data_IF_007275126870
#
_entry.id   IF_007275126870
#
_cell.length_a   1.000
_cell.length_b   1.000
_cell.length_c   1.000
_cell.angle_alpha   90.00
_cell.angle_beta   90.00
_cell.angle_gamma   90.00
#
_symmetry.space_group_name_H-M   'P 1'
#
loop_
_entity.id
_entity.type
_entity.pdbx_description
1 polymer ?
#
# COMPACT_ATOMS: atom_id res chain seq x y z
N UNK A 1 -10.72 -9.37 8.61
CA UNK A 1 -10.10 -8.61 7.03
C UNK A 1 -8.84 -8.31 7.52
N UNK A 2 -7.67 -8.30 7.47
CA UNK A 2 -6.43 -7.31 8.05
C UNK A 2 -5.74 -6.65 7.21
N UNK A 3 -5.91 -5.39 7.90
CA UNK A 3 -5.23 -3.90 7.25
C UNK A 3 -3.48 -3.86 7.36
N UNK A 4 -2.97 -2.73 6.26
CA UNK A 4 -1.99 -2.93 7.07
C UNK A 4 -1.61 -1.17 6.59
N UNK A 5 -1.40 -0.46 7.52
CA UNK A 5 -0.72 0.51 7.28
C UNK A 5 0.49 0.82 7.55
N UNK A 6 1.24 1.67 6.79
CA UNK A 6 3.08 2.07 7.12
C UNK A 6 2.71 3.81 7.36
N UNK A 7 3.40 3.82 8.07
CA UNK A 7 2.99 5.93 8.75
C UNK A 7 4.09 6.02 9.94
N UNK A 8 4.38 7.73 9.44
CA UNK A 8 4.86 8.05 10.91
C UNK A 8 4.15 8.69 12.06
N UNK A 9 4.26 9.88 13.09
CA UNK A 9 3.78 10.26 13.54
C UNK A 9 2.55 11.31 13.21
N UNK A 10 3.31 11.69 11.77
CA UNK A 10 2.17 13.43 11.08
C UNK A 10 1.59 12.73 10.68
N UNK A 11 1.45 11.47 9.93
CA UNK A 11 0.21 10.73 9.30
C UNK A 11 -1.06 10.24 10.40
N UNK A 12 -0.68 10.81 11.96
CA UNK A 12 -1.57 9.83 12.77
C UNK A 12 -2.82 10.20 12.36
N UNK A 13 -3.42 11.34 12.07
CA UNK A 13 -4.50 12.12 12.02
C UNK A 13 -5.16 11.60 10.82
N UNK A 14 -4.34 12.05 9.42
CA UNK A 14 -5.16 11.09 8.11
C UNK A 14 -5.43 10.26 8.51
N UNK A 15 -4.95 8.94 8.99
CA UNK A 15 -4.84 7.87 9.20
C UNK A 15 -5.96 7.37 9.75
N UNK A 16 -6.40 8.03 11.20
CA UNK A 16 -7.66 8.01 11.99
C UNK A 16 -8.97 8.31 11.17
N UNK A 17 -8.73 9.35 10.20
CA UNK A 17 -9.81 9.96 9.60
C UNK A 17 -10.41 9.15 8.45
N UNK A 18 -8.75 8.28 7.85
CA UNK A 18 -9.27 7.15 6.89
C UNK A 18 -10.11 5.83 7.43
N UNK A 19 -9.62 5.46 8.85
CA UNK A 19 -10.11 4.13 9.78
C UNK A 19 -11.53 4.83 10.16
N UNK A 20 -11.73 5.60 9.81
CA UNK A 20 -13.29 6.35 10.47
C UNK A 20 -14.20 6.05 9.17
N UNK A 21 -13.76 6.58 8.28
CA UNK A 21 -14.60 6.34 6.66
C UNK A 21 -14.39 4.80 6.76
N UNK A 22 -13.50 3.93 6.89
CA UNK A 22 -13.05 2.65 6.85
C UNK A 22 -14.54 1.81 7.24
N UNK A 23 -15.13 2.18 8.61
CA UNK A 23 -15.48 1.50 9.73
C UNK A 23 -16.92 1.94 9.53
N UNK A 24 -16.93 3.24 9.08
CA UNK A 24 -18.39 3.88 8.36
C UNK A 24 -19.06 3.16 7.22
N UNK A 25 -18.10 3.26 6.27
CA UNK A 25 -18.22 2.38 4.87
C UNK A 25 -18.52 0.70 4.96
N UNK A 26 -17.89 0.23 6.02
CA UNK A 26 -18.26 -1.27 5.94
C UNK A 26 -18.54 -1.77 7.32
N UNK A 27 -20.29 -1.36 7.81
CA UNK A 27 -20.84 -1.89 8.92
C UNK A 27 -20.94 -3.19 8.80
N UNK A 28 -20.71 -3.90 10.35
CA UNK A 28 -20.90 -5.55 10.32
C UNK A 28 -19.48 -6.13 9.88
N UNK A 29 -18.42 -5.55 9.28
CA UNK A 29 -17.43 -5.92 9.13
C UNK A 29 -16.63 -6.41 10.78
N UNK A 30 -16.64 -7.71 11.23
CA UNK A 30 -15.88 -8.21 12.41
C UNK A 30 -14.67 -8.92 11.79
N UNK A 31 -13.46 -8.90 13.26
CA UNK A 31 -12.30 -9.53 13.20
C UNK A 31 -11.56 -8.46 12.49
N UNK A 32 -11.66 -7.24 12.43
CA UNK A 32 -10.79 -6.45 12.04
C UNK A 32 -9.51 -6.43 12.71
N UNK A 33 -8.18 -6.86 12.11
CA UNK A 33 -7.08 -6.39 12.56
C UNK A 33 -6.42 -5.33 11.88
N UNK A 34 -5.99 -4.40 11.93
CA UNK A 34 -5.18 -3.26 11.65
C UNK A 34 -3.73 -3.30 11.96
N UNK A 35 -2.76 -3.65 11.50
CA UNK A 35 -1.24 -4.14 10.90
C UNK A 35 -0.70 -2.48 10.36
N UNK A 36 -0.18 -1.63 12.09
CA UNK A 36 0.63 -0.34 11.58
C UNK A 36 2.39 -0.64 11.97
N UNK A 37 2.98 -0.60 10.07
CA UNK A 37 4.35 -0.79 10.67
C UNK A 37 4.77 0.78 10.69
N UNK A 38 5.69 1.05 11.66
CA UNK A 38 5.80 2.65 12.27
C UNK A 38 7.53 2.60 13.08
N UNK A 39 7.84 3.61 12.90
CA UNK A 39 9.56 3.49 13.55
C UNK A 39 9.73 4.22 14.75
N UNK A 40 9.10 5.16 14.94
CA UNK A 40 8.97 5.94 16.32
C UNK A 40 7.70 6.43 16.83
N UNK A 41 6.18 6.37 16.67
CA UNK A 41 5.17 6.67 17.61
C UNK A 41 5.07 6.09 18.90
N UNK A 42 5.15 7.57 19.63
CA UNK A 42 5.26 7.46 20.70
C UNK A 42 4.07 6.66 21.51
N UNK A 43 4.19 6.16 22.76
CA UNK A 43 3.02 4.58 23.28
C UNK A 43 1.77 5.36 23.41
N UNK A 44 1.90 6.56 23.92
CA UNK A 44 0.26 7.03 24.20
C UNK A 44 -0.61 7.63 23.46
N UNK A 45 0.02 7.92 21.86
CA UNK A 45 -0.09 7.72 20.68
C UNK A 45 -1.11 6.71 19.85
N UNK A 46 0.00 5.34 19.98
CA UNK A 46 -0.65 4.27 20.20
C UNK A 46 -1.73 3.88 20.77
N UNK A 47 -1.84 4.04 22.11
CA UNK A 47 -2.69 3.73 22.69
C UNK A 47 -4.29 4.64 22.47
N UNK A 48 -3.97 5.82 21.84
CA UNK A 48 -4.87 6.59 21.47
C UNK A 48 -5.78 5.72 20.36
N UNK A 49 -4.91 5.83 19.41
CA UNK A 49 -5.23 4.72 17.93
C UNK A 49 -6.03 3.42 18.32
N UNK A 50 -5.57 2.61 19.38
CA UNK A 50 -5.73 1.54 20.02
C UNK A 50 -7.41 1.12 20.56
N UNK A 51 -7.30 2.75 21.23
CA UNK A 51 -9.08 2.90 21.84
C UNK A 51 -9.69 3.29 20.93
N UNK A 52 -9.28 3.79 19.81
CA UNK A 52 -10.41 4.31 18.08
C UNK A 52 -10.80 2.87 17.87
N UNK A 53 -9.66 2.42 17.30
CA UNK A 53 -10.11 0.96 16.64
C UNK A 53 -10.40 -0.24 17.29
N UNK A 54 -10.48 -0.11 18.63
CA UNK A 54 -11.58 -1.09 19.57
C UNK A 54 -12.97 -0.39 19.83
N UNK A 55 -13.19 0.63 19.67
CA UNK A 55 -14.39 1.30 19.54
C UNK A 55 -15.55 1.61 18.45
N UNK A 56 -14.38 0.52 17.36
CA UNK A 56 -15.21 -0.12 16.27
C UNK A 56 -14.99 -1.76 16.22
N UNK A 57 -14.68 -2.37 17.52
CA UNK A 57 -14.49 -3.57 16.98
C UNK A 57 -13.28 -4.43 16.55
N UNK A 58 -12.68 -3.21 16.34
CA UNK A 58 -11.11 -3.82 15.46
C UNK A 58 -10.02 -3.87 16.40
N UNK A 59 -8.68 -4.92 16.20
CA UNK A 59 -7.81 -4.51 16.92
C UNK A 59 -6.26 -3.95 16.34
N UNK A 60 -6.11 -3.11 17.05
CA UNK A 60 -4.57 -2.41 16.42
C UNK A 60 -3.54 -3.13 16.83
N UNK A 61 -2.45 -3.56 16.00
CA UNK A 61 -1.38 -3.98 16.22
C UNK A 61 -0.09 -3.16 15.82
N UNK A 62 0.10 -2.71 16.43
CA UNK A 62 1.22 -1.79 16.19
C UNK A 62 2.70 -2.41 15.68
N UNK A 63 3.15 -2.68 15.08
CA UNK A 63 4.79 -3.44 15.04
C UNK A 63 5.98 -1.91 14.25
N UNK A 64 6.53 -2.23 15.77
CA UNK A 64 7.91 -1.06 15.47
C UNK A 64 9.01 -1.76 14.47
N UNK A 65 9.36 -1.58 13.44
CA UNK A 65 10.10 -2.07 12.08
C UNK A 65 11.81 -2.06 12.70
N UNK A 66 12.13 -3.18 12.70
CA UNK A 66 13.41 -3.53 13.16
C UNK A 66 14.30 -2.38 11.67
N UNK A 67 15.29 -1.74 12.86
CA UNK A 67 16.04 -1.11 11.56
C UNK A 67 17.38 -1.55 11.06
N UNK A 68 17.57 -2.75 11.42
CA UNK A 68 18.84 -3.71 11.06
C UNK A 68 17.74 -3.88 9.45
N UNK A 69 17.29 -3.77 9.40
CA UNK A 69 16.46 -4.72 8.18
C UNK A 69 16.94 -3.66 6.85
N UNK A 70 17.39 -2.29 7.00
CA UNK A 70 17.70 -1.32 6.39
C UNK A 70 18.87 -0.09 6.53
N UNK A 71 20.04 -1.48 7.18
CA UNK A 71 21.13 -0.58 7.59
C UNK A 71 21.92 -0.41 5.82
N UNK A 72 21.62 -1.32 4.94
CA UNK A 72 22.10 -0.83 4.04
C UNK A 72 21.04 -0.73 2.91
N UNK A 73 20.20 -0.29 3.13
CA UNK A 73 19.16 0.45 2.32
C UNK A 73 19.86 1.92 2.14
N UNK A 74 19.59 2.34 0.38
CA UNK A 74 19.82 2.98 -0.17
C UNK A 74 19.13 4.75 0.44
N UNK A 75 18.69 5.24 1.58
CA UNK A 75 18.44 6.52 2.43
C UNK A 75 18.74 7.89 1.95
N UNK A 76 18.44 8.75 1.45
CA UNK A 76 17.86 9.99 1.57
C UNK A 76 16.99 11.40 1.67
N UNK A 77 17.01 12.20 1.84
CA UNK A 77 15.66 12.83 1.98
C UNK A 77 14.53 12.77 0.84
N UNK A 78 15.01 12.00 -0.39
CA UNK A 78 13.88 11.39 -1.37
C UNK A 78 13.98 10.44 -0.94
N UNK A 79 14.72 9.61 -0.59
CA UNK A 79 14.23 8.18 -0.19
C UNK A 79 14.03 7.72 1.28
N UNK A 80 13.28 8.13 2.19
CA UNK A 80 13.35 7.92 3.91
C UNK A 80 12.81 6.44 4.12
N UNK A 81 13.22 5.93 4.99
CA UNK A 81 13.23 4.37 4.80
C UNK A 81 11.79 4.17 5.42
N UNK A 82 10.79 5.22 5.53
CA UNK A 82 9.63 4.28 5.76
C UNK A 82 9.12 4.24 4.29
N UNK A 83 9.44 4.55 3.30
CA UNK A 83 9.31 4.42 2.03
C UNK A 83 9.28 2.38 1.53
N UNK A 84 10.44 2.20 2.49
CA UNK A 84 10.51 0.44 2.22
C UNK A 84 9.42 -0.19 2.73
N UNK A 85 9.08 0.36 3.72
CA UNK A 85 8.19 -0.62 4.89
C UNK A 85 7.17 -1.41 4.01
N UNK A 86 6.32 -0.64 3.00
CA UNK A 86 5.36 -1.24 2.07
C UNK A 86 5.75 -2.09 1.50
N UNK A 87 7.18 -1.94 0.76
CA UNK A 87 7.71 -3.27 -0.29
C UNK A 87 8.00 -3.96 0.85
N UNK A 88 8.47 -4.00 1.62
CA UNK A 88 9.10 -5.06 2.77
C UNK A 88 8.53 -5.94 3.93
N UNK A 89 6.93 -5.21 3.64
CA UNK A 89 5.90 -5.36 4.63
C UNK A 89 5.96 -7.01 4.56
N UNK A 90 5.85 -8.00 3.66
CA UNK A 90 5.78 -9.50 3.50
C UNK A 90 6.80 -10.47 4.34
N UNK A 91 7.57 -9.60 4.59
CA UNK A 91 9.10 -9.90 5.36
C UNK A 91 8.95 -9.53 6.97
N UNK A 92 8.08 -8.07 6.97
CA UNK A 92 8.23 -7.69 8.36
C UNK A 92 6.72 -8.33 9.24
N UNK A 93 5.80 -8.66 8.60
CA UNK A 93 4.38 -8.87 9.32
C UNK A 93 4.26 -10.32 9.64
N UNK A 94 3.59 -11.08 10.13
CA UNK A 94 3.78 -12.08 11.36
C UNK A 94 3.12 -13.26 9.60
N UNK A 95 4.19 -14.72 10.24
CA UNK A 95 3.75 -15.21 9.08
C UNK A 95 3.04 -16.66 8.93
N UNK A 96 1.91 -16.25 9.77
CA UNK A 96 0.74 -16.96 9.90
C UNK A 96 -0.28 -15.95 8.83
N UNK A 97 0.23 -15.25 8.66
CA UNK A 97 -1.04 -14.33 7.50
C UNK A 97 -0.61 -14.52 6.44
N UNK A 98 -1.99 -14.52 5.91
CA UNK A 98 -1.63 -15.66 4.28
C UNK A 98 -2.06 -13.84 3.45
N UNK A 99 -2.58 -13.46 3.66
CA UNK A 99 -3.35 -11.50 2.84
C UNK A 99 -3.30 -10.91 3.70
N UNK A 100 -3.06 -9.71 3.33
CA UNK A 100 -3.49 -8.27 3.77
C UNK A 100 -3.59 -7.40 2.30
N UNK A 101 -4.76 -6.42 2.44
CA UNK A 101 -4.96 -5.64 2.33
C UNK A 101 -4.73 -3.73 2.92
N UNK A 102 -3.07 -3.30 1.93
CA UNK A 102 -2.29 -2.47 2.27
C UNK A 102 -3.42 -0.72 1.97
N UNK A 103 -3.50 -0.26 2.48
CA UNK A 103 -4.15 1.22 2.26
C UNK A 103 -3.43 2.41 2.88
N UNK A 104 -3.21 3.15 1.40
CA UNK A 104 -2.79 4.72 2.60
C UNK A 104 -3.61 5.53 3.01
N UNK A 105 -2.30 5.68 4.48
CA UNK A 105 -3.48 6.54 5.40
C UNK A 105 -3.79 7.92 5.22
N UNK A 106 -3.89 8.64 3.91
CA UNK A 106 -4.56 10.23 3.60
C UNK A 106 -5.61 9.42 2.30
N UNK A 107 -6.11 8.52 2.04
CA UNK A 107 -7.27 8.10 1.40
C UNK A 107 -8.49 8.35 2.53
N UNK A 108 -9.73 8.02 1.63
CA UNK A 108 -11.28 7.96 2.34
C UNK A 108 -11.77 7.04 1.51
N UNK A 109 -12.11 5.67 2.30
CA UNK A 109 -12.73 4.56 2.20
C UNK A 109 -14.62 4.96 2.10
N UNK A 110 -15.19 4.78 0.94
CA UNK A 110 -15.94 5.24 0.56
C UNK A 110 -17.38 4.47 0.08
N UNK A 111 -16.26 2.81 -0.69
CA UNK A 111 -16.97 1.62 -0.81
C UNK A 111 -17.18 0.48 0.50
N UNK A 112 -17.71 -0.32 0.38
CA UNK A 112 -17.27 -1.95 1.20
C UNK A 112 -16.06 -2.26 0.35
N UNK A 113 -15.34 -2.94 1.45
CA UNK A 113 -13.71 -3.56 0.86
C UNK A 113 -13.48 -4.87 0.42
N UNK A 114 -14.82 -5.48 1.57
CA UNK A 114 -15.18 -6.83 1.40
C UNK A 114 -14.75 -7.33 -0.14
N UNK A 115 -15.65 -7.32 -1.02
CA UNK A 115 -15.14 -7.75 -2.64
C UNK A 115 -14.04 -7.58 -3.07
N UNK A 116 -13.07 -6.29 -2.19
CA UNK A 116 -11.32 -5.83 -2.79
C UNK A 116 -10.65 -7.44 -2.24
N UNK A 117 -11.15 -7.66 -0.67
CA UNK A 117 -10.56 -8.36 0.30
C UNK A 117 -10.47 -10.11 -0.29
N UNK A 118 -11.93 -10.78 -1.10
CA UNK A 118 -12.37 -11.85 -1.24
C UNK A 118 -11.89 -12.06 -2.71
N UNK A 119 -11.11 -11.32 -3.25
CA UNK A 119 -10.79 -11.18 -4.98
C UNK A 119 -10.01 -12.12 -4.84
N UNK A 120 -10.26 -13.15 -6.00
CA UNK A 120 -9.30 -13.98 -6.69
C UNK A 120 -8.09 -13.26 -7.04
N UNK A 121 -6.86 -13.63 -6.82
CA UNK A 121 -5.59 -13.15 -7.44
C UNK A 121 -5.18 -14.20 -8.60
N UNK A 122 -6.29 -15.37 -9.34
CA UNK A 122 -5.29 -15.53 -10.01
C UNK A 122 -4.03 -16.07 -10.12
N UNK A 123 -3.53 -16.48 -9.42
CA UNK A 123 -1.93 -16.98 -9.13
C UNK A 123 -1.30 -15.61 -9.05
N UNK A 124 -1.63 -14.79 -8.86
CA UNK A 124 -0.38 -13.05 -9.02
C UNK A 124 -0.38 -13.08 -7.24
N UNK A 125 0.65 -12.51 -7.16
CA UNK A 125 0.94 -11.96 -6.00
C UNK A 125 0.27 -10.61 -5.22
N UNK A 126 -0.17 -9.91 -6.15
CA UNK A 126 -0.49 -8.88 -6.02
C UNK A 126 -1.74 -8.41 -6.36
N UNK A 127 -2.64 -7.54 -6.27
CA UNK A 127 -3.48 -6.63 -6.83
C UNK A 127 -3.59 -5.14 -6.36
N UNK A 128 -3.51 -4.50 -7.64
CA UNK A 128 -3.61 -3.00 -7.10
C UNK A 128 -4.11 -2.12 -8.21
N UNK A 129 -4.59 -1.01 -8.31
CA UNK A 129 -5.04 0.13 -9.38
C UNK A 129 -4.05 0.35 -10.37
N UNK A 130 -4.83 0.24 -11.73
CA UNK A 130 -3.63 0.82 -12.93
C UNK A 130 -4.42 1.91 -13.45
N UNK A 131 -3.84 3.45 -13.18
CA UNK A 131 -5.05 4.51 -13.60
C UNK A 131 -4.63 4.23 -15.39
N UNK A 132 -5.61 3.64 -16.12
CA UNK A 132 -5.51 3.61 -17.14
C UNK A 132 -6.71 4.41 -17.69
N UNK A 133 -7.75 5.27 -16.94
CA UNK A 133 -8.78 6.12 -17.61
C UNK A 133 -8.64 6.83 -17.88
N UNK A 134 -7.56 7.78 -18.09
CA UNK A 134 -7.14 9.25 -18.49
C UNK A 134 -5.72 9.59 -19.13
N UNK A 135 -5.00 8.75 -19.25
CA UNK A 135 -3.43 8.78 -19.22
C UNK A 135 -2.98 7.58 -20.05
N UNK A 136 -3.46 7.11 -21.29
CA UNK A 136 -2.32 5.66 -21.59
C UNK A 136 -1.59 6.25 -22.01
N UNK A 137 -0.75 7.72 -22.37
CA UNK A 137 -0.04 8.36 -22.84
C UNK A 137 0.77 8.56 -21.47
N UNK A 138 0.24 8.86 -20.12
CA UNK A 138 1.11 8.96 -19.07
C UNK A 138 1.56 7.22 -18.34
N UNK A 139 0.96 6.23 -18.84
CA UNK A 139 1.48 5.03 -18.52
C UNK A 139 2.52 4.64 -19.68
N UNK A 140 2.18 4.83 -20.85
CA UNK A 140 3.29 4.95 -22.02
C UNK A 140 4.48 5.38 -21.16
N UNK A 141 4.50 7.04 -21.04
CA UNK A 141 5.98 7.50 -20.30
C UNK A 141 5.96 6.77 -19.33
N UNK A 142 5.74 6.23 -18.21
CA UNK A 142 5.79 5.51 -17.10
C UNK A 142 6.93 4.05 -17.80
N UNK A 143 6.11 3.30 -18.51
CA UNK A 143 6.45 1.94 -18.96
C UNK A 143 8.17 2.47 -19.55
N UNK A 144 7.98 3.26 -20.72
CA UNK A 144 9.32 3.56 -21.24
C UNK A 144 10.50 3.99 -20.27
N UNK A 145 9.85 5.02 -19.30
CA UNK A 145 10.94 5.53 -18.26
C UNK A 145 11.36 4.52 -17.39
N UNK A 146 10.61 3.20 -17.09
CA UNK A 146 10.42 2.32 -16.20
C UNK A 146 11.44 0.84 -17.09
N UNK A 147 11.60 1.13 -18.19
CA UNK A 147 11.16 -0.27 -19.35
C UNK A 147 10.68 -1.59 -18.76
N UNK A 148 9.37 -1.07 -18.68
CA UNK A 148 8.55 -2.26 -18.38
C UNK A 148 7.38 -2.64 -19.36
N UNK A 149 6.73 -3.62 -19.32
CA UNK A 149 6.14 -3.85 -20.73
C UNK A 149 4.04 -3.99 -20.03
N UNK A 150 4.23 -3.61 -19.05
CA UNK A 150 2.78 -3.98 -18.04
C UNK A 150 2.31 -2.65 -17.45
N UNK A 151 1.20 -2.02 -17.22
CA UNK A 151 -0.29 -1.28 -16.85
C UNK A 151 1.33 -0.26 -15.70
N UNK A 152 0.99 0.53 -15.56
CA UNK A 152 1.79 1.23 -14.39
C UNK A 152 0.91 1.11 -13.13
N UNK A 153 1.38 0.60 -12.17
CA UNK A 153 0.38 0.18 -10.92
C UNK A 153 0.54 1.10 -10.19
N UNK A 154 -1.06 1.70 -8.80
CA UNK A 154 -0.74 2.80 -8.04
C UNK A 154 -0.68 1.89 -6.80
N UNK A 155 0.43 1.83 -5.62
CA UNK A 155 0.85 1.49 -4.70
C UNK A 155 -0.21 2.14 -3.37
N UNK A 156 -0.93 2.48 -3.82
CA UNK A 156 -1.97 3.52 -2.28
C UNK A 156 -2.85 2.07 -1.66
N UNK A 157 -3.32 1.38 -2.87
CA UNK A 157 -4.08 0.34 -2.73
C UNK A 157 -3.91 -0.56 -3.33
N UNK A 158 -3.38 -1.96 -1.82
CA UNK A 158 -2.65 -2.95 -2.66
C UNK A 158 -3.22 -4.55 -1.95
N UNK A 159 -4.11 -5.35 -2.60
CA UNK A 159 -4.35 -6.65 -1.76
C UNK A 159 -3.02 -7.07 -2.31
N UNK A 160 -2.22 -8.02 -1.17
CA UNK A 160 -1.09 -9.38 -0.99
C UNK A 160 -1.46 -9.99 -0.22
N UNK A 161 -0.82 -11.39 -1.19
CA UNK A 161 -0.52 -12.83 -1.21
C UNK A 161 0.75 -12.74 -0.78
N UNK A 162 0.42 -12.89 0.64
CA UNK A 162 1.66 -12.77 1.88
C UNK A 162 2.42 -14.24 1.51
N UNK A 163 1.89 -15.20 1.17
CA UNK A 163 2.56 -16.10 0.87
C UNK A 163 3.09 -16.25 -0.14
N UNK A 164 2.91 -15.98 -1.35
CA UNK A 164 3.05 -15.42 -2.82
C UNK A 164 4.43 -14.42 -2.37
N UNK A 165 4.19 -13.27 -1.60
CA UNK A 165 5.05 -12.41 -1.26
C UNK A 165 6.45 -12.63 -0.85
N UNK A 166 6.23 -13.23 -0.05
CA UNK A 166 7.28 -13.33 0.96
C UNK A 166 8.42 -14.71 -0.24
N UNK A 167 8.02 -15.26 -1.03
CA UNK A 167 9.28 -15.97 -1.75
C UNK A 167 9.51 -15.57 -3.05
N UNK A 168 9.15 -14.34 -3.11
CA UNK A 168 9.31 -12.82 -4.29
C UNK A 168 9.97 -11.78 -3.73
N UNK A 169 9.38 -11.04 -2.65
CA UNK A 169 10.10 -10.11 -2.16
C UNK A 169 11.32 -10.02 -1.32
N UNK A 170 12.67 -9.52 -2.06
CA UNK A 170 13.89 -9.87 -1.07
C UNK A 170 14.53 -8.20 -0.30
N UNK A 171 14.77 -7.88 0.15
CA UNK A 171 15.27 -6.52 0.57
C UNK A 171 16.42 -6.46 -0.01
N UNK A 172 17.72 -7.20 -0.48
CA UNK A 172 18.49 -7.32 -1.46
C UNK A 172 17.99 -6.81 -3.02
N UNK A 173 16.66 -7.30 -3.59
CA UNK A 173 16.60 -6.65 -4.87
C UNK A 173 15.62 -5.54 -4.66
N UNK A 174 15.19 -5.24 -3.63
CA UNK A 174 14.44 -3.23 -3.10
C UNK A 174 15.47 -2.43 -3.27
N UNK A 175 16.67 -3.12 -2.55
CA UNK A 175 17.92 -1.57 -2.59
C UNK A 175 18.48 -1.83 -3.66
N UNK A 176 18.70 -3.13 -4.40
CA UNK A 176 19.63 -2.94 -5.52
C UNK A 176 18.61 -2.34 -6.53
N UNK A 177 17.70 -2.59 -7.22
CA UNK A 177 16.53 -1.58 -7.21
C UNK A 177 16.68 0.05 -7.38
N UNK A 178 16.77 0.64 -6.56
CA UNK A 178 16.40 1.53 -5.95
C UNK A 178 18.13 2.30 -6.70
N UNK A 179 19.20 1.41 -5.51
CA UNK A 179 20.81 1.51 -5.89
C UNK A 179 20.72 1.94 -7.67
N UNK A 180 20.49 1.19 -8.11
CA UNK A 180 20.58 1.21 -9.66
C UNK A 180 19.83 2.50 -10.71
N UNK A 181 18.47 2.50 -10.20
CA UNK A 181 17.82 2.74 -10.93
C UNK A 181 17.18 4.58 -10.71
N UNK A 182 18.30 5.05 -9.13
CA UNK A 182 18.23 6.80 -8.59
C UNK A 182 17.30 7.68 -9.44
N UNK A 183 18.19 7.76 -10.73
CA UNK A 183 17.79 8.77 -11.36
C UNK A 183 16.56 8.57 -12.29
N UNK A 184 16.12 7.59 -11.83
CA UNK A 184 14.78 7.51 -13.05
C UNK A 184 13.38 7.45 -12.08
N UNK A 185 13.82 7.05 -10.45
CA UNK A 185 12.58 7.21 -9.94
C UNK A 185 12.20 8.45 -9.45
N UNK A 186 10.81 8.47 -9.59
CA UNK A 186 9.93 10.15 -9.64
C UNK A 186 9.48 9.78 -8.25
N UNK A 187 8.33 8.59 -8.18
CA UNK A 187 7.69 8.28 -6.98
C UNK A 187 8.49 6.98 -6.38
N UNK A 188 9.44 6.72 -5.77
CA UNK A 188 10.32 5.89 -5.73
C UNK A 188 9.65 4.52 -5.02
N UNK A 189 8.89 4.61 -4.26
CA UNK A 189 8.51 3.50 -3.22
C UNK A 189 7.37 2.51 -4.94
N UNK A 190 6.62 3.30 -5.15
CA UNK A 190 5.51 3.12 -6.45
C UNK A 190 6.77 2.39 -7.46
N UNK A 191 7.52 3.31 -7.74
CA UNK A 191 8.57 2.67 -9.08
C UNK A 191 9.18 1.46 -9.04
N UNK A 192 9.83 1.53 -8.16
CA UNK A 192 10.86 0.23 -7.53
C UNK A 192 9.14 -1.00 -7.45
N UNK A 193 7.99 -0.73 -6.90
CA UNK A 193 7.04 -1.51 -6.97
C UNK A 193 6.66 -2.09 -8.55
N UNK A 194 6.27 -1.16 -9.32
CA UNK A 194 5.71 -1.58 -10.71
C UNK A 194 7.54 -1.86 -11.50
N UNK A 195 9.17 -1.68 -11.28
CA UNK A 195 9.90 -2.41 -11.80
C UNK A 195 10.01 -3.79 -11.27
N UNK A 196 9.57 -4.08 -10.12
CA UNK A 196 9.94 -5.26 -9.50
C UNK A 196 8.98 -6.23 -9.43
N UNK A 197 7.61 -5.84 -9.33
CA UNK A 197 6.41 -6.77 -8.83
C UNK A 197 5.01 -6.35 -9.97
N UNK A 198 5.58 -5.27 -11.06
CA UNK A 198 3.86 -5.14 -12.13
C UNK A 198 3.56 -6.33 -12.63
N UNK A 199 4.84 -7.25 -12.94
CA UNK A 199 4.02 -8.38 -13.57
C UNK A 199 3.37 -9.57 -12.92
N UNK A 200 3.81 -9.15 -11.36
CA UNK A 200 3.20 -9.85 -10.36
C UNK A 200 2.32 -9.81 -9.80
N UNK A 201 1.55 -8.78 -10.86
CA UNK A 201 0.22 -7.48 -10.21
C UNK A 201 -0.72 -7.72 -11.15
N UNK A 202 -2.29 -8.14 -10.52
CA UNK A 202 -3.53 -8.40 -10.85
C UNK A 202 -4.14 -6.93 -10.93
N UNK A 203 -4.68 -6.17 -12.60
CA UNK A 203 -4.97 -4.76 -12.15
C UNK A 203 -6.75 -4.40 -11.86
N UNK A 204 -6.79 -3.72 -10.97
CA UNK A 204 -8.14 -3.85 -10.04
C UNK A 204 -9.08 -2.61 -10.75
N UNK A 205 -9.96 -1.92 -10.80
CA UNK A 205 -10.27 -0.93 -11.33
C UNK A 205 -10.09 0.04 -10.58
N UNK A 206 -9.12 1.20 -11.18
CA UNK A 206 -9.17 2.59 -10.39
C UNK A 206 -10.21 3.59 -9.95
N UNK A 207 -11.39 3.71 -10.48
CA UNK A 207 -13.05 4.14 -10.48
C UNK A 207 -13.15 3.59 -9.08
N UNK A 208 -13.21 2.58 -8.73
CA UNK A 208 -13.91 1.73 -7.36
C UNK A 208 -12.89 1.81 -6.66
N UNK A 209 -11.89 1.53 -6.92
CA UNK A 209 -10.64 1.00 -5.10
C UNK A 209 -9.53 2.04 -5.54
N UNK A 210 -9.72 2.75 -6.08
CA UNK A 210 -8.10 3.70 -5.57
C UNK A 210 -8.32 4.97 -6.25
N UNK A 211 -9.60 5.83 -6.28
CA UNK A 211 -10.19 6.94 -7.44
C UNK A 211 -9.26 7.75 -6.95
N UNK A 212 -8.67 8.56 -8.11
CA UNK A 212 -7.69 10.17 -7.52
C UNK A 212 -8.84 11.19 -8.30
N UNK A 213 -9.32 12.18 -6.90
CA UNK A 213 -10.09 12.73 -7.04
C UNK A 213 -9.51 13.89 -7.55
N UNK A 214 -8.52 14.22 -8.21
CA UNK A 214 -7.89 15.56 -9.26
C UNK A 214 -8.88 14.97 -10.74
N UNK A 215 -8.80 13.76 -11.06
CA UNK A 215 -9.31 13.62 -11.93
C UNK A 215 -11.16 13.76 -11.96
N UNK A 216 -11.49 13.89 -11.09
CA UNK A 216 -13.03 14.73 -11.13
C UNK A 216 -13.84 14.72 -12.47
N UNK A 217 -13.40 16.05 -12.90
CA UNK A 217 -14.15 16.65 -13.65
C UNK A 217 -13.66 15.93 -15.13
N UNK A 218 -13.31 14.76 -15.04
CA UNK A 218 -12.97 14.29 -16.84
C UNK A 218 -13.72 12.92 -16.28
N UNK A 219 -14.44 12.18 -15.63
CA UNK A 219 -15.14 11.28 -15.31
C UNK A 219 -16.26 12.08 -15.79
N UNK A 220 -16.80 13.28 -15.24
CA UNK A 220 -18.19 13.85 -15.67
C UNK A 220 -18.37 13.98 -17.28
N UNK A 221 -17.43 13.94 -17.81
CA UNK A 221 -17.31 14.60 -18.86
C UNK A 221 -17.72 13.10 -19.73
N UNK A 222 -17.17 11.91 -19.40
CA UNK A 222 -17.49 10.34 -19.83
C UNK A 222 -18.95 10.11 -19.17
N UNK A 223 -19.72 10.25 -18.37
CA UNK A 223 -20.63 9.85 -17.90
C UNK A 223 -21.85 10.00 -18.65
#
# INVERSE_FOLDING_TARGET
MDLLLTLDENYLLPCRVMLDSFFTSNPGEENVSVYLLHSGITAGKLEELAGFCSSFGAELKPMVVDTALFENAPTSKRYPKEMYYRLLSPLILPQELERVLYLDPDMLIINPLRPLWELDLHGKTFAAASHTGLTEMANEINQVRLDTEHEYFNSGVMLIDLTAARKLVTAENVFRCVSQHEKELILPDQDVFNMLYGRETQPIDDVVWNYDVRNYSKYLIRS
#
